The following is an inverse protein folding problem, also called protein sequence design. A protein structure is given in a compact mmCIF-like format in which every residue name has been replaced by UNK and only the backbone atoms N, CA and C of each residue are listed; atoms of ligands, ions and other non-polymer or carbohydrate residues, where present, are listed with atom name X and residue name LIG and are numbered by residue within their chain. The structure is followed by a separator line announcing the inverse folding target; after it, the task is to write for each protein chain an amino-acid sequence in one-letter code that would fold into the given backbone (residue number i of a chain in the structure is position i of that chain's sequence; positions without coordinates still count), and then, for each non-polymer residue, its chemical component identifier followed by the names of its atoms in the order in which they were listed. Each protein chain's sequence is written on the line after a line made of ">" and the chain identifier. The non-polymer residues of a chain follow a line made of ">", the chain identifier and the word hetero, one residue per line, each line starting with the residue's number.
data_IF_246611648055
#
_entry.id   IF_246611648055
#
_cell.length_a   1.000
_cell.length_b   1.000
_cell.length_c   1.000
_cell.angle_alpha   90.00
_cell.angle_beta   90.00
_cell.angle_gamma   90.00
#
_symmetry.space_group_name_H-M   'P 1'
#
loop_
_entity.id
_entity.type
_entity.pdbx_description
1 polymer ?
#
# COMPACT_ATOMS: atom_id res chain seq x y z
N UNK A 1 -9.87 -5.46 17.04
CA UNK A 1 -8.75 -4.42 15.05
C UNK A 1 -7.92 -3.39 15.86
N UNK A 2 -6.69 -3.58 15.39
CA UNK A 2 -6.04 -2.71 16.55
C UNK A 2 -5.98 -1.05 15.47
N UNK A 3 -5.64 -1.54 14.07
CA UNK A 3 -5.06 -0.01 13.46
C UNK A 3 -6.44 -0.46 12.38
N UNK A 4 -6.85 0.78 11.87
CA UNK A 4 -7.90 1.54 11.09
C UNK A 4 -8.10 2.43 10.66
N UNK A 5 -7.81 2.86 9.04
CA UNK A 5 -7.70 4.13 8.92
C UNK A 5 -7.92 4.26 7.59
N UNK A 6 -8.78 5.39 7.12
CA UNK A 6 -9.65 5.86 5.84
C UNK A 6 -8.42 6.55 5.28
N UNK A 7 -7.80 5.94 4.35
CA UNK A 7 -7.21 6.94 3.40
C UNK A 7 -7.59 7.64 1.94
N UNK A 8 -7.61 8.32 1.99
CA UNK A 8 -8.21 9.48 1.36
C UNK A 8 -7.47 9.60 -0.26
N UNK A 9 -8.36 9.05 -1.26
CA UNK A 9 -7.56 9.17 -2.36
C UNK A 9 -8.47 9.91 -3.08
N UNK A 10 -8.01 10.88 -3.41
CA UNK A 10 -8.23 12.15 -5.07
C UNK A 10 -8.68 11.28 -6.05
N UNK A 11 -9.99 12.04 -6.74
CA UNK A 11 -10.70 11.32 -7.96
C UNK A 11 -8.82 10.98 -9.03
N UNK A 12 -8.67 12.23 -9.12
CA UNK A 12 -7.17 12.14 -9.71
C UNK A 12 -6.07 11.13 -9.62
N UNK A 13 -5.95 10.49 -8.67
CA UNK A 13 -4.98 9.58 -8.64
C UNK A 13 -5.51 7.46 -8.92
N UNK A 14 -4.69 7.11 -10.13
CA UNK A 14 -4.51 6.43 -10.65
C UNK A 14 -4.05 5.02 -9.86
N UNK A 15 -3.22 5.06 -8.81
CA UNK A 15 -2.74 4.23 -8.08
C UNK A 15 -4.04 3.42 -7.23
N UNK A 16 -3.47 2.07 -7.65
CA UNK A 16 -4.02 1.22 -7.13
C UNK A 16 -3.30 -0.42 -6.55
N UNK A 17 -4.45 -0.77 -5.36
CA UNK A 17 -4.57 -2.40 -4.85
C UNK A 17 -4.29 -2.86 -6.08
N UNK A 18 -3.46 -3.63 -6.57
CA UNK A 18 -2.90 -4.74 -7.52
C UNK A 18 -3.98 -6.26 -6.87
N UNK A 19 -4.29 -7.12 -7.96
CA UNK A 19 -4.99 -8.41 -8.12
C UNK A 19 -4.32 -9.35 -6.94
N UNK A 20 -3.24 -9.02 -5.59
CA UNK A 20 -3.08 -10.20 -4.98
C UNK A 20 -3.51 -10.41 -3.49
N UNK A 21 -3.39 -11.23 -3.26
CA UNK A 21 -3.37 -11.77 -1.88
C UNK A 21 -4.80 -11.06 -1.14
N UNK A 22 -5.42 -12.34 -0.68
CA UNK A 22 -6.78 -11.70 0.14
C UNK A 22 -6.26 -11.36 1.59
N UNK A 23 -7.23 -10.71 2.02
CA UNK A 23 -7.18 -10.06 3.38
C UNK A 23 -8.41 -11.42 4.38
N UNK A 24 -8.02 -11.57 5.94
CA UNK A 24 -8.41 -12.33 6.17
C UNK A 24 -10.12 -12.08 6.26
N UNK A 25 -10.93 -13.03 6.46
CA UNK A 25 -12.73 -12.85 6.23
C UNK A 25 -13.26 -12.06 7.37
N UNK A 26 -12.74 -12.22 8.36
CA UNK A 26 -12.81 -11.07 9.60
C UNK A 26 -12.72 -9.73 9.36
N UNK A 27 -11.70 -9.09 8.62
CA UNK A 27 -11.83 -7.94 8.13
C UNK A 27 -12.11 -7.78 6.57
N UNK A 28 -12.42 -8.25 5.64
CA UNK A 28 -13.03 -8.39 5.14
C UNK A 28 -14.77 -8.20 5.42
N UNK A 29 -15.51 -8.88 6.18
CA UNK A 29 -16.78 -8.43 6.42
C UNK A 29 -17.07 -7.32 7.51
N UNK A 30 -15.71 -6.90 8.52
CA UNK A 30 -16.05 -6.08 9.00
C UNK A 30 -15.50 -4.44 7.85
N UNK A 31 -15.39 -4.54 6.63
CA UNK A 31 -14.93 -3.72 5.66
C UNK A 31 -16.44 -3.56 5.27
N UNK A 32 -17.34 -5.08 4.86
CA UNK A 32 -18.02 -4.81 4.35
C UNK A 32 -19.47 -4.40 5.02
N UNK A 33 -19.51 -4.38 6.15
CA UNK A 33 -20.60 -3.80 7.35
C UNK A 33 -20.41 -2.40 7.40
N UNK A 34 -19.38 -1.73 7.66
CA UNK A 34 -19.09 -0.25 8.27
C UNK A 34 -18.38 0.53 6.85
N UNK A 35 -17.73 -0.23 6.24
CA UNK A 35 -16.95 0.99 5.69
C UNK A 35 -16.41 0.65 3.84
N UNK A 36 -17.29 -0.24 3.29
CA UNK A 36 -17.49 -0.35 2.18
C UNK A 36 -17.21 0.85 1.53
N UNK A 37 -16.84 0.79 0.53
CA UNK A 37 -16.69 1.93 -1.05
C UNK A 37 -15.76 3.04 -0.48
N UNK A 38 -14.60 2.67 0.63
CA UNK A 38 -13.43 3.80 1.93
C UNK A 38 -12.16 2.43 1.18
N UNK A 39 -10.95 3.61 1.45
CA UNK A 39 -9.59 2.83 1.16
C UNK A 39 -9.54 3.05 2.37
N UNK A 40 -8.67 1.60 3.25
CA UNK A 40 -8.62 1.46 4.43
C UNK A 40 -6.90 0.84 4.43
N UNK A 41 -6.06 1.19 5.12
CA UNK A 41 -5.21 0.53 5.79
C UNK A 41 -5.04 0.10 7.27
N UNK A 42 -5.41 -1.38 7.15
CA UNK A 42 -5.71 -2.09 8.53
C UNK A 42 -4.83 -3.17 9.04
N UNK A 43 -4.92 -3.38 10.52
CA UNK A 43 -4.22 -4.10 11.28
C UNK A 43 -4.73 -5.22 11.83
N UNK A 44 -4.76 -6.62 12.29
CA UNK A 44 -5.49 -7.54 12.70
C UNK A 44 -5.57 -6.83 14.61
N UNK A 45 -6.11 -7.77 15.00
CA UNK A 45 -5.67 -7.21 16.91
C UNK A 45 -4.76 -8.19 17.24
N UNK A 46 -5.06 -9.12 16.82
CA UNK A 46 -3.70 -9.68 17.43
C UNK A 46 -2.31 -9.25 16.73
N UNK A 47 -2.47 -8.25 15.99
CA UNK A 47 -1.17 -7.59 15.07
C UNK A 47 -0.37 -8.72 13.79
N UNK A 48 -0.84 -9.62 14.06
CA UNK A 48 -0.71 -10.81 13.25
C UNK A 48 -0.26 -10.44 11.61
N UNK A 49 -1.63 -9.82 11.18
CA UNK A 49 -1.44 -9.22 9.76
C UNK A 49 -1.97 -7.98 9.70
N UNK A 50 -1.37 -7.36 8.64
CA UNK A 50 -1.69 -5.91 8.16
C UNK A 50 -1.52 -5.58 6.56
N UNK A 51 -2.45 -4.74 6.19
CA UNK A 51 -2.15 -4.74 4.69
C UNK A 51 -3.56 -3.32 4.33
N UNK A 52 -3.77 -3.14 3.34
CA UNK A 52 -5.06 -1.91 2.79
C UNK A 52 -5.79 -3.17 1.93
N UNK A 53 -7.25 -2.62 2.15
CA UNK A 53 -8.59 -2.87 1.47
C UNK A 53 -9.44 -1.90 0.72
N UNK A 54 -9.69 -2.03 -0.38
CA UNK A 54 -10.68 -1.12 -1.46
C UNK A 54 -11.50 -2.18 -2.19
N UNK A 55 -12.52 -1.70 -1.82
CA UNK A 55 -13.75 -2.66 -2.36
C UNK A 55 -13.96 -3.74 -2.62
N UNK A 56 -13.05 -4.72 -3.73
CA UNK A 56 -13.28 -6.22 -4.48
C UNK A 56 -12.01 -6.38 -3.94
N UNK A 57 -11.23 -5.60 -3.90
CA UNK A 57 -9.10 -5.88 -3.74
C UNK A 57 -8.89 -5.84 -2.13
N UNK A 58 -7.53 -6.06 -1.95
CA UNK A 58 -7.45 -6.56 -0.52
C UNK A 58 -5.75 -6.82 -0.67
N UNK A 59 -4.85 -6.98 0.05
CA UNK A 59 -3.45 -6.95 -0.15
C UNK A 59 -3.18 -7.38 1.81
N UNK A 60 -2.56 -8.39 2.20
CA UNK A 60 -2.61 -9.08 3.16
C UNK A 60 -1.01 -9.62 3.52
N UNK A 61 -0.04 -9.36 4.65
CA UNK A 61 1.17 -9.89 5.04
C UNK A 61 1.20 -9.97 6.52
N UNK A 62 2.39 -10.83 6.88
CA UNK A 62 2.82 -10.95 7.94
C UNK A 62 3.24 -10.18 8.48
N UNK A 63 2.91 -9.37 9.73
CA UNK A 63 3.51 -7.87 9.84
C UNK A 63 4.76 -8.14 10.69
N UNK A 64 5.37 -9.73 11.43
CA UNK A 64 6.34 -10.05 11.96
C UNK A 64 7.32 -9.69 11.00
N UNK A 65 7.32 -10.04 9.62
CA UNK A 65 8.31 -10.43 8.56
C UNK A 65 8.04 -8.95 7.72
N UNK A 66 7.53 -8.11 7.98
CA UNK A 66 7.30 -6.80 7.58
C UNK A 66 8.45 -5.50 8.00
N UNK A 67 9.27 -5.24 7.80
CA UNK A 67 10.42 -4.17 7.98
C UNK A 67 10.64 -2.47 7.64
N UNK A 68 10.18 -2.76 5.89
CA UNK A 68 10.18 -1.49 5.66
C UNK A 68 8.95 -1.43 4.62
N UNK A 69 8.29 -0.01 4.43
CA UNK A 69 7.36 0.35 3.51
C UNK A 69 7.64 1.29 2.10
N UNK A 70 8.39 0.92 1.45
CA UNK A 70 9.36 1.42 0.36
C UNK A 70 8.14 1.73 -0.77
N UNK A 71 8.73 3.15 -0.84
CA UNK A 71 7.93 4.10 -2.20
C UNK A 71 8.96 3.78 -3.97
N UNK A 72 8.52 3.54 -4.02
CA UNK A 72 9.38 3.56 -5.37
C UNK A 72 8.78 4.30 -6.77
N UNK A 73 9.62 4.83 -7.18
CA UNK A 73 9.52 5.31 -8.66
C UNK A 73 10.45 5.40 -10.07
N UNK A 74 10.05 5.12 -10.94
CA UNK A 74 10.70 4.70 -12.18
C UNK A 74 9.95 5.93 -12.68
N UNK A 75 10.99 6.93 -13.24
CA UNK A 75 10.56 7.92 -14.47
C UNK A 75 10.68 7.78 -16.00
N UNK A 76 9.12 8.56 -16.55
CA UNK A 76 9.14 8.49 -17.74
C UNK A 76 10.73 9.08 -18.68
N UNK A 77 11.01 7.95 -19.63
CA UNK A 77 11.84 8.77 -20.78
C UNK A 77 11.47 8.15 -22.17
N UNK A 78 10.73 6.83 -22.60
CA UNK A 78 10.09 6.43 -23.41
C UNK A 78 9.45 5.77 -23.29
N UNK A 79 8.71 5.09 -22.15
CA UNK A 79 7.66 4.53 -21.81
C UNK A 79 6.71 5.35 -20.80
N UNK A 80 6.05 4.59 -20.12
CA UNK A 80 4.84 5.39 -19.20
C UNK A 80 5.62 5.38 -17.95
N UNK A 81 6.87 5.43 -17.86
CA UNK A 81 7.39 5.27 -15.92
C UNK A 81 6.33 4.49 -15.23
N UNK A 82 6.46 4.14 -13.74
CA UNK A 82 6.10 3.57 -13.04
C UNK A 82 5.85 4.39 -11.27
N UNK A 83 5.40 4.23 -11.02
CA UNK A 83 5.17 4.77 -9.46
C UNK A 83 4.39 3.90 -8.23
N UNK A 84 4.93 3.17 -6.87
CA UNK A 84 3.97 2.45 -6.29
C UNK A 84 4.63 2.04 -5.10
N UNK A 85 3.99 1.60 -4.01
CA UNK A 85 4.43 1.43 -2.72
C UNK A 85 4.48 -0.08 -1.99
N UNK A 86 5.19 -0.84 -1.79
CA UNK A 86 5.60 -2.14 -1.38
C UNK A 86 5.99 -2.15 0.12
N UNK A 87 5.69 -3.55 0.84
CA UNK A 87 6.28 -4.06 2.03
C UNK A 87 7.20 -4.75 1.64
N UNK A 88 8.44 -4.39 2.12
CA UNK A 88 9.64 -5.38 2.44
C UNK A 88 10.04 -5.94 3.60
N UNK A 89 10.70 -7.11 3.79
CA UNK A 89 10.82 -8.19 4.72
C UNK A 89 12.40 -7.30 5.16
N UNK A 90 13.14 -7.44 6.28
CA UNK A 90 14.57 -6.93 6.59
C UNK A 90 15.26 -7.23 5.86
N UNK A 91 15.39 -8.13 5.08
CA UNK A 91 16.21 -8.97 3.94
C UNK A 91 15.95 -8.09 2.48
N UNK A 92 15.05 -7.26 2.72
CA UNK A 92 14.91 -6.49 1.58
C UNK A 92 13.94 -7.41 0.01
N UNK A 93 13.38 -8.47 0.63
CA UNK A 93 12.57 -9.20 -0.32
C UNK A 93 11.05 -8.33 -0.40
N UNK A 94 10.57 -7.75 -1.23
CA UNK A 94 8.98 -7.78 -1.64
C UNK A 94 8.38 -8.72 -1.07
N UNK A 95 7.84 -8.70 -0.06
CA UNK A 95 6.33 -9.32 0.50
C UNK A 95 5.11 -9.18 0.08
N UNK A 96 5.00 -7.60 -0.07
CA UNK A 96 3.85 -7.20 -0.94
C UNK A 96 3.55 -5.64 -1.87
N UNK A 97 2.80 -5.43 -3.04
CA UNK A 97 2.65 -4.81 -3.78
C UNK A 97 1.42 -3.75 -2.79
N UNK A 98 1.37 -2.89 -2.31
CA UNK A 98 0.24 -1.87 -1.69
C UNK A 98 -0.56 -1.29 -2.82
N UNK A 99 0.07 -0.61 -3.42
CA UNK A 99 0.09 0.44 -4.49
C UNK A 99 0.69 0.30 -5.78
N UNK A 100 0.16 0.58 -6.97
CA UNK A 100 0.75 0.31 -8.27
C UNK A 100 0.08 1.62 -9.24
N UNK A 101 1.02 2.40 -9.85
CA UNK A 101 0.16 3.03 -11.13
C UNK A 101 1.53 3.57 -12.41
N UNK A 102 0.79 3.84 -13.56
CA UNK A 102 1.96 4.96 -14.13
C UNK A 102 2.86 5.72 -13.11
N UNK A 103 3.39 5.93 -13.64
CA UNK A 103 4.13 7.91 -13.27
C UNK A 103 3.16 8.86 -13.60
N UNK A 104 2.62 9.56 -12.30
CA UNK A 104 2.25 10.38 -12.38
C UNK A 104 2.98 11.75 -11.38
N UNK A 105 2.61 12.70 -11.08
CA UNK A 105 3.04 13.85 -10.18
C UNK A 105 1.69 13.60 -9.23
N UNK A 106 0.68 13.46 -9.50
CA UNK A 106 -0.75 13.30 -8.65
C UNK A 106 -0.42 11.91 -8.01
N UNK A 107 -0.20 10.83 -8.34
CA UNK A 107 0.11 9.26 -8.07
C UNK A 107 1.62 9.69 -6.49
N UNK A 108 2.21 9.85 -7.36
CA UNK A 108 3.72 10.11 -6.40
C UNK A 108 3.42 10.72 -5.60
N UNK A 109 2.92 12.25 -5.65
CA UNK A 109 3.10 13.08 -4.02
C UNK A 109 1.02 12.41 -3.16
N UNK A 110 0.36 11.58 -3.66
CA UNK A 110 -0.61 11.07 -2.65
C UNK A 110 0.35 9.58 -2.22
N UNK A 111 0.85 9.20 -2.56
CA UNK A 111 2.36 7.57 -2.37
C UNK A 111 3.06 8.27 -1.62
N UNK A 112 3.29 9.23 -1.13
CA UNK A 112 4.15 9.95 -0.44
C UNK A 112 3.44 10.24 0.97
N UNK A 113 2.37 10.77 0.47
CA UNK A 113 1.75 11.14 2.08
C UNK A 113 1.13 10.28 2.77
N UNK A 114 0.39 8.92 1.87
CA UNK A 114 0.27 7.50 2.55
C UNK A 114 0.85 6.95 2.68
N UNK A 115 2.32 6.87 2.49
CA UNK A 115 3.35 6.34 3.05
C UNK A 115 3.26 6.49 4.23
N UNK A 116 3.70 7.48 4.51
CA UNK A 116 3.76 8.34 5.97
C UNK A 116 2.62 7.52 7.04
N UNK A 117 1.75 8.18 6.49
CA UNK A 117 0.41 7.25 7.44
C UNK A 117 0.48 6.21 7.50
N UNK A 118 0.69 5.03 6.37
CA UNK A 118 0.44 3.93 6.78
C UNK A 118 2.01 3.00 7.36
N UNK A 119 3.16 3.67 7.11
CA UNK A 119 4.53 3.55 8.04
C UNK A 119 4.43 3.69 9.52
N UNK A 120 3.97 4.89 10.32
CA UNK A 120 3.37 5.20 11.44
C UNK A 120 2.37 4.44 12.16
N UNK A 121 1.42 3.81 10.61
CA UNK A 121 0.37 2.83 11.44
C UNK A 121 0.83 1.56 11.72
N UNK A 122 1.79 1.44 11.11
CA UNK A 122 2.15 -0.04 10.88
C UNK A 122 3.67 0.22 11.64
N UNK A 123 3.60 0.80 12.20
CA UNK A 123 5.23 0.88 13.13
C UNK A 123 6.48 0.08 12.03
N UNK A 124 6.58 0.98 10.46
CA UNK A 124 7.49 0.17 9.54
C UNK A 124 8.72 1.56 9.39
N UNK A 125 9.63 1.37 8.55
CA UNK A 125 10.75 1.90 8.39
C UNK A 125 10.20 2.75 7.32
N UNK A 126 10.30 3.72 6.73
CA UNK A 126 9.72 4.87 5.56
C UNK A 126 11.49 4.63 4.86
N UNK A 127 11.12 4.22 3.19
CA UNK A 127 12.43 4.39 2.18
C UNK A 127 11.77 4.62 1.10
N UNK A 128 12.62 5.50 0.26
CA UNK A 128 12.37 5.86 -1.38
C UNK A 128 13.33 5.46 -1.92
N UNK A 129 13.06 4.88 -2.90
CA UNK A 129 13.42 4.45 -4.09
C UNK A 129 13.35 4.86 -5.57
N UNK A 130 14.65 5.55 -5.73
CA UNK A 130 14.59 6.38 -7.30
C UNK A 130 15.44 5.10 -7.88
N UNK A 131 14.30 4.74 -9.10
CA UNK A 131 14.76 3.85 -10.09
C UNK A 131 15.79 4.42 -11.20
N UNK A 132 14.90 5.69 -11.27
CA UNK A 132 15.88 6.26 -12.59
C UNK A 132 14.86 6.40 -13.90
N UNK A 133 15.27 6.59 -14.81
CA UNK A 133 14.24 6.58 -15.87
C UNK A 133 14.12 5.19 -16.96
N UNK A 134 12.91 4.64 -17.06
CA UNK A 134 12.67 3.65 -17.70
C UNK A 134 13.47 3.61 -19.30
N UNK A 135 14.14 2.54 -19.41
CA UNK A 135 15.20 2.19 -21.03
C UNK A 135 13.94 2.17 -22.23
#
# INVERSE_FOLDING_TARGET
>A
MQVWINIDRPITVEAEIPLKSEAPESVVGLYNKNERNNLIGWKTEDGKYLGCIKNNRSISVLSDESSVLSLYEERPARGAGWVGMTIKSSTGEILATLFQSRHSVNSLNWLKSTQHLLAKAFNLKEEYEDLGYNA
#
